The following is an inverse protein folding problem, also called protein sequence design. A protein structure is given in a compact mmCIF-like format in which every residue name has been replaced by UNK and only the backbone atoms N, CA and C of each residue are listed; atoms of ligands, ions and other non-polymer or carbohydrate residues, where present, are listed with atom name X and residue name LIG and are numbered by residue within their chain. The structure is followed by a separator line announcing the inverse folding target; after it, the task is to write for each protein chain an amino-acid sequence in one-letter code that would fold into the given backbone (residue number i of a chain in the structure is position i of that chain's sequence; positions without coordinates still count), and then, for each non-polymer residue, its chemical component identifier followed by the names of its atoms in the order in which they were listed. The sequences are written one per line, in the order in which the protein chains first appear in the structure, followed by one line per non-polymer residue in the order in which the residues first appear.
data_IF_545154926228
#
_entry.id   IF_545154926228
#
_cell.length_a   1.000
_cell.length_b   1.000
_cell.length_c   1.000
_cell.angle_alpha   90.00
_cell.angle_beta   90.00
_cell.angle_gamma   90.00
#
_symmetry.space_group_name_H-M   'P 1'
#
loop_
_entity.id
_entity.type
_entity.pdbx_description
1 polymer ?
#
# COMPACT_ATOMS: atom_id res chain seq x y z
N UNK A 1 -31.69 -47.64 58.82
CA UNK A 1 -32.56 -48.59 58.48
C UNK A 1 -33.03 -48.76 57.17
N UNK A 2 -32.77 -49.29 56.24
CA UNK A 2 -32.72 -50.92 56.16
C UNK A 2 -32.03 -51.38 54.67
N UNK A 3 -30.92 -52.32 54.66
CA UNK A 3 -30.06 -52.65 53.43
C UNK A 3 -30.55 -53.23 52.53
N UNK A 4 -30.81 -53.36 51.31
CA UNK A 4 -29.96 -54.00 50.27
C UNK A 4 -29.93 -55.44 49.99
N UNK A 5 -30.56 -55.50 48.66
CA UNK A 5 -30.38 -56.89 48.19
C UNK A 5 -30.74 -56.27 46.36
N UNK A 6 -29.35 -56.75 45.47
CA UNK A 6 -28.96 -57.87 44.77
C UNK A 6 -29.57 -58.41 43.66
N UNK A 7 -28.85 -58.55 42.89
CA UNK A 7 -28.00 -59.22 41.32
C UNK A 7 -29.26 -60.40 41.21
N UNK A 8 -28.77 -60.06 39.31
CA UNK A 8 -28.68 -61.41 38.33
C UNK A 8 -30.06 -61.91 38.00
N UNK A 9 -30.04 -61.44 36.49
CA UNK A 9 -30.13 -62.71 35.51
C UNK A 9 -29.51 -61.86 34.46
N UNK A 10 -28.57 -62.88 34.19
CA UNK A 10 -27.65 -62.74 33.03
C UNK A 10 -28.17 -63.78 31.69
N UNK A 11 -27.50 -63.05 30.32
CA UNK A 11 -27.78 -63.74 28.73
C UNK A 11 -28.62 -64.16 28.81
N UNK A 12 -29.50 -64.31 27.38
CA UNK A 12 -29.59 -65.04 25.99
C UNK A 12 -30.44 -64.02 25.45
N UNK A 13 -29.59 -63.90 23.57
CA UNK A 13 -30.47 -62.61 22.81
C UNK A 13 -29.46 -61.91 21.93
N UNK A 14 -28.30 -62.65 21.12
CA UNK A 14 -27.81 -61.81 20.34
C UNK A 14 -28.22 -61.43 19.64
N UNK A 15 -28.13 -60.42 18.79
CA UNK A 15 -28.47 -59.92 16.88
C UNK A 15 -29.80 -59.85 16.92
N UNK A 16 -30.27 -58.44 16.95
CA UNK A 16 -30.47 -57.50 15.36
C UNK A 16 -30.06 -56.06 15.71
N UNK A 17 -29.21 -55.95 14.72
CA UNK A 17 -28.06 -54.75 14.58
C UNK A 17 -29.69 -53.47 13.38
N UNK A 18 -29.79 -52.69 13.96
CA UNK A 18 -29.50 -51.46 13.20
C UNK A 18 -28.92 -49.93 13.98
N UNK A 19 -28.49 -49.55 13.04
CA UNK A 19 -27.20 -48.29 13.13
C UNK A 19 -27.99 -47.38 13.21
N UNK A 20 -28.26 -46.52 13.93
CA UNK A 20 -28.82 -44.84 14.52
C UNK A 20 -28.04 -44.02 14.14
N UNK A 21 -27.77 -43.61 12.65
CA UNK A 21 -26.11 -42.26 12.46
C UNK A 21 -27.53 -41.55 13.60
N UNK A 22 -26.13 -41.37 14.44
CA UNK A 22 -26.80 -39.57 15.40
C UNK A 22 -25.74 -38.82 14.80
N UNK A 23 -26.93 -37.97 13.91
CA UNK A 23 -26.48 -36.66 13.12
C UNK A 23 -26.03 -35.71 13.89
N UNK A 24 -25.00 -35.48 14.55
CA UNK A 24 -24.17 -34.41 15.50
C UNK A 24 -24.56 -32.91 14.26
N UNK A 25 -25.90 -31.63 14.80
CA UNK A 25 -25.18 -30.61 14.48
C UNK A 25 -23.99 -29.59 15.26
N UNK A 26 -22.86 -29.63 14.57
CA UNK A 26 -21.54 -29.15 15.11
C UNK A 26 -22.35 -27.57 14.38
N UNK A 27 -23.29 -26.69 14.50
CA UNK A 27 -23.01 -25.65 14.38
C UNK A 27 -21.23 -24.92 14.58
N UNK A 28 -20.27 -25.49 13.66
CA UNK A 28 -19.41 -24.68 13.38
C UNK A 28 -19.77 -23.14 12.85
N UNK A 29 -19.71 -22.26 14.62
CA UNK A 29 -19.60 -20.80 14.24
C UNK A 29 -18.42 -20.60 13.25
N UNK A 30 -18.21 -20.24 12.53
CA UNK A 30 -17.20 -19.71 11.91
C UNK A 30 -17.09 -18.59 12.55
N UNK A 31 -15.74 -18.63 13.20
CA UNK A 31 -15.06 -17.75 14.08
C UNK A 31 -14.23 -16.90 12.71
N UNK A 32 -14.81 -16.01 12.42
CA UNK A 32 -14.01 -14.74 11.38
C UNK A 32 -13.50 -14.76 12.35
N UNK A 33 -12.32 -14.47 12.59
CA UNK A 33 -11.22 -13.87 12.88
C UNK A 33 -11.02 -12.88 12.66
N UNK A 34 -11.23 -11.30 12.62
CA UNK A 34 -11.13 -10.58 12.48
C UNK A 34 -9.48 -10.73 11.70
N UNK A 35 -9.45 -10.16 10.05
CA UNK A 35 -8.60 -10.03 9.84
C UNK A 35 -7.48 -8.90 9.68
N UNK A 36 -6.74 -9.16 11.28
CA UNK A 36 -6.30 -7.49 11.65
C UNK A 36 -5.60 -7.49 10.64
N UNK A 37 -6.01 -6.04 9.92
CA UNK A 37 -4.78 -5.58 9.18
C UNK A 37 -3.29 -5.02 8.96
N UNK A 38 -2.59 -5.87 8.52
CA UNK A 38 -1.28 -6.06 8.60
C UNK A 38 -0.48 -5.10 8.25
N UNK A 39 -0.49 -4.19 9.34
CA UNK A 39 -0.10 -2.99 8.75
C UNK A 39 1.39 -2.90 9.22
N UNK A 40 2.08 -2.59 8.09
CA UNK A 40 3.69 -2.34 8.52
C UNK A 40 3.88 -1.10 8.74
N UNK A 41 4.57 -1.07 10.73
CA UNK A 41 4.67 0.20 10.81
C UNK A 41 6.34 0.55 10.62
N UNK A 42 6.55 1.69 9.66
CA UNK A 42 8.16 1.88 10.19
C UNK A 42 8.76 2.71 11.24
N UNK A 43 10.00 1.95 11.55
CA UNK A 43 10.60 2.65 12.56
C UNK A 43 11.92 3.25 12.32
N UNK A 44 12.29 3.92 13.22
CA UNK A 44 13.48 4.52 13.38
C UNK A 44 14.44 3.54 14.12
N UNK A 45 15.37 2.70 14.44
CA UNK A 45 15.46 1.90 15.49
C UNK A 45 16.92 2.46 15.58
N UNK A 46 17.58 3.31 14.69
CA UNK A 46 18.69 4.05 15.51
C UNK A 46 20.17 2.85 15.21
N UNK A 47 19.95 1.85 14.58
CA UNK A 47 21.16 0.92 14.76
C UNK A 47 22.09 1.00 13.73
N UNK A 48 21.48 1.54 12.31
CA UNK A 48 22.65 1.85 11.51
C UNK A 48 21.87 3.70 11.39
N UNK A 49 22.84 4.47 11.74
CA UNK A 49 22.51 5.55 11.74
C UNK A 49 23.88 6.09 10.90
N UNK A 50 23.30 7.48 10.00
CA UNK A 50 24.75 9.02 9.56
C UNK A 50 24.00 10.18 10.25
N UNK A 51 25.32 10.76 10.58
CA UNK A 51 24.24 12.25 11.16
C UNK A 51 25.63 13.25 10.84
N UNK A 52 25.31 14.33 10.75
CA UNK A 52 26.54 15.62 10.31
C UNK A 52 25.70 16.60 11.42
N UNK A 53 24.68 16.33 12.57
CA UNK A 53 24.43 17.34 13.77
C UNK A 53 23.04 18.04 12.90
N UNK A 54 22.95 18.22 11.52
CA UNK A 54 22.12 18.49 11.40
C UNK A 54 20.69 18.16 10.46
N UNK A 55 21.46 16.97 10.01
CA UNK A 55 20.60 15.62 9.42
C UNK A 55 21.30 13.84 10.07
N UNK A 56 19.70 14.02 9.61
CA UNK A 56 20.11 11.97 10.26
C UNK A 56 19.41 11.14 9.46
N UNK A 57 20.24 10.46 8.92
CA UNK A 57 19.99 9.27 7.52
C UNK A 57 20.23 8.16 8.52
N UNK A 58 19.05 7.74 8.92
CA UNK A 58 18.68 5.94 9.40
C UNK A 58 18.54 5.44 8.82
N UNK A 59 19.11 4.09 8.12
CA UNK A 59 19.45 2.97 7.45
C UNK A 59 19.04 1.59 8.64
N UNK A 60 18.87 1.53 9.10
CA UNK A 60 18.20 0.79 9.83
C UNK A 60 17.70 -0.23 9.49
N UNK A 61 16.84 0.22 8.56
CA UNK A 61 15.84 -0.44 7.83
C UNK A 61 16.12 -1.06 6.13
N UNK A 62 17.01 -0.56 5.76
CA UNK A 62 17.84 -0.72 4.29
C UNK A 62 16.90 -2.37 4.04
N UNK A 63 17.50 -3.10 4.28
CA UNK A 63 17.12 -4.77 4.43
C UNK A 63 15.19 -4.87 3.96
N UNK A 64 14.64 -4.00 4.89
CA UNK A 64 12.62 -3.52 4.42
C UNK A 64 12.69 -2.95 3.68
N UNK A 65 13.77 -2.31 2.99
CA UNK A 65 12.99 -1.48 1.66
C UNK A 65 12.81 0.15 1.91
N UNK A 66 13.31 0.23 3.42
CA UNK A 66 13.43 2.02 3.61
C UNK A 66 14.47 2.80 3.85
N UNK A 67 14.75 3.87 4.07
CA UNK A 67 15.21 4.68 4.80
C UNK A 67 14.68 5.70 5.77
N UNK A 68 14.78 6.21 7.13
CA UNK A 68 14.09 7.29 7.28
C UNK A 68 15.38 8.61 7.46
N UNK A 69 14.55 10.09 7.43
CA UNK A 69 15.52 10.72 7.25
C UNK A 69 15.14 11.85 8.08
N UNK A 70 15.59 12.54 9.24
CA UNK A 70 14.75 13.84 9.51
C UNK A 70 16.20 15.05 9.85
N UNK A 71 15.77 16.32 9.61
CA UNK A 71 16.71 17.41 9.44
C UNK A 71 16.18 18.50 11.19
N UNK A 72 17.35 18.66 11.40
CA UNK A 72 16.80 19.68 13.10
C UNK A 72 17.85 21.04 12.75
N UNK A 73 18.25 21.01 11.53
CA UNK A 73 19.61 22.28 11.30
C UNK A 73 18.74 23.13 11.05
N UNK A 74 17.27 23.63 11.25
CA UNK A 74 16.52 24.75 11.22
C UNK A 74 15.21 24.80 10.50
N UNK A 75 14.63 25.55 10.19
CA UNK A 75 13.29 25.87 9.66
C UNK A 75 13.55 25.82 7.77
N UNK A 76 14.31 26.01 7.00
CA UNK A 76 14.46 26.30 5.77
C UNK A 76 13.51 25.01 4.49
N UNK A 77 13.67 25.16 3.56
CA UNK A 77 12.74 24.15 3.20
C UNK A 77 14.12 22.68 2.45
N UNK A 78 13.53 21.94 3.00
CA UNK A 78 14.57 20.51 2.54
C UNK A 78 14.06 19.55 2.18
N UNK A 79 15.16 19.07 1.37
CA UNK A 79 15.18 18.35 0.48
C UNK A 79 16.10 16.52 0.50
N UNK A 80 15.28 15.98 0.71
CA UNK A 80 15.92 14.65 0.17
C UNK A 80 16.20 14.16 -0.73
N UNK A 81 17.05 13.50 -1.67
CA UNK A 81 17.45 12.87 -2.85
C UNK A 81 18.14 11.47 -2.56
N UNK A 82 17.35 10.41 -3.27
CA UNK A 82 18.18 9.26 -3.34
C UNK A 82 17.84 8.92 -4.89
N UNK A 83 19.32 8.31 -5.17
CA UNK A 83 19.97 7.91 -6.42
C UNK A 83 20.19 6.24 -6.29
N UNK A 84 20.21 5.46 -7.18
CA UNK A 84 20.25 4.51 -7.52
C UNK A 84 20.82 4.18 -9.14
N UNK A 85 19.95 4.36 -9.75
CA UNK A 85 19.38 5.02 -11.43
C UNK A 85 19.08 5.77 -11.89
N UNK A 86 17.61 6.22 -10.64
CA UNK A 86 17.07 7.29 -10.99
C UNK A 86 16.78 8.49 -9.51
N UNK A 87 16.82 9.38 -9.86
CA UNK A 87 16.78 10.70 -8.96
C UNK A 87 15.69 11.02 -8.57
N UNK A 88 15.32 10.23 -7.40
CA UNK A 88 13.78 10.35 -6.30
C UNK A 88 14.39 11.18 -5.42
N UNK A 89 13.97 12.56 -5.93
CA UNK A 89 13.93 14.25 -4.76
C UNK A 89 12.52 14.07 -4.37
N UNK A 90 12.46 14.60 -2.56
CA UNK A 90 11.59 14.84 -1.92
C UNK A 90 11.38 15.88 -1.23
N UNK A 91 10.54 16.68 -0.79
CA UNK A 91 10.81 17.35 0.16
C UNK A 91 10.72 16.76 1.50
N UNK A 92 11.51 17.56 2.64
CA UNK A 92 11.37 16.89 3.60
C UNK A 92 10.79 17.83 4.87
N UNK A 93 9.49 17.63 5.84
CA UNK A 93 9.40 18.15 7.22
C UNK A 93 10.73 18.91 7.65
N UNK A 94 10.51 20.33 8.24
CA UNK A 94 11.50 21.31 8.86
C UNK A 94 11.32 20.49 9.94
N UNK A 95 10.32 20.21 10.94
CA UNK A 95 9.50 20.28 12.13
C UNK A 95 10.71 19.22 12.66
N UNK A 96 12.07 18.88 12.37
CA UNK A 96 12.66 17.52 13.02
C UNK A 96 12.26 16.36 13.34
N UNK A 97 11.22 15.90 12.74
CA UNK A 97 10.71 14.33 12.68
C UNK A 97 11.11 13.68 11.42
N UNK A 98 11.02 12.37 11.93
CA UNK A 98 11.34 11.48 11.01
C UNK A 98 10.32 11.12 9.83
N UNK A 99 10.41 11.64 8.33
CA UNK A 99 9.85 11.02 7.27
C UNK A 99 10.58 9.28 6.38
N UNK A 100 9.54 8.88 5.93
CA UNK A 100 10.00 7.35 5.46
C UNK A 100 10.45 7.67 3.90
N UNK A 101 11.56 6.79 3.27
CA UNK A 101 11.79 7.12 2.22
C UNK A 101 11.89 5.90 1.45
N UNK A 102 10.56 5.31 0.46
CA UNK A 102 11.02 3.98 0.09
C UNK A 102 12.57 3.63 -0.77
N UNK A 103 12.97 2.40 -0.87
CA UNK A 103 14.25 1.93 -1.89
C UNK A 103 13.70 1.07 -3.08
N UNK A 104 13.20 1.76 -3.71
CA UNK A 104 12.26 1.02 -5.04
C UNK A 104 12.90 0.31 -5.73
N UNK A 105 14.16 1.00 -6.33
CA UNK A 105 15.13 0.36 -7.70
C UNK A 105 15.63 -0.87 -7.17
N UNK A 106 15.27 -1.79 -5.88
CA UNK A 106 15.57 -3.30 -5.54
C UNK A 106 16.61 -3.27 -4.73
N UNK A 107 17.64 -4.29 -4.75
CA UNK A 107 18.93 -4.67 -3.65
C UNK A 107 20.13 -3.54 -4.64
N UNK A 108 21.15 -3.12 -4.06
CA UNK A 108 22.48 -2.54 -4.84
C UNK A 108 22.76 -1.50 -3.94
N UNK A 109 23.48 -0.60 -4.60
CA UNK A 109 24.32 1.12 -4.24
C UNK A 109 23.03 2.48 -3.95
N UNK A 110 22.73 2.85 -3.24
CA UNK A 110 22.33 4.17 -3.15
C UNK A 110 22.82 5.23 -2.61
N UNK A 111 22.60 6.58 -3.04
CA UNK A 111 23.17 8.06 -2.24
C UNK A 111 21.72 8.41 -2.00
N UNK A 112 22.01 8.57 -0.56
CA UNK A 112 20.90 9.39 -0.06
C UNK A 112 21.47 11.02 0.02
N UNK A 113 21.11 11.86 -0.15
CA UNK A 113 21.63 12.79 -0.10
C UNK A 113 20.46 13.99 0.84
N UNK A 114 20.72 14.79 1.36
CA UNK A 114 20.28 15.95 1.66
C UNK A 114 20.37 17.35 1.71
N UNK A 115 19.69 18.12 1.08
CA UNK A 115 19.86 19.51 0.90
C UNK A 115 19.20 20.53 1.37
N UNK A 116 19.24 22.00 1.61
CA UNK A 116 18.87 22.85 2.25
C UNK A 116 18.88 24.06 1.88
N UNK A 117 17.67 24.67 1.29
CA UNK A 117 17.27 25.92 0.81
C UNK A 117 18.08 26.76 1.32
N UNK A 118 18.48 27.65 0.21
CA UNK A 118 19.45 28.99 0.54
C UNK A 118 18.84 30.58 -0.16
N UNK A 119 18.37 30.38 -1.27
CA UNK A 119 17.61 31.68 -1.51
C UNK A 119 16.87 31.10 -2.70
N UNK A 120 15.55 31.39 -3.21
CA UNK A 120 14.80 30.93 -4.18
C UNK A 120 14.87 29.38 -4.26
N UNK A 121 14.98 28.66 -5.95
CA UNK A 121 15.00 27.34 -6.18
C UNK A 121 16.65 26.67 -5.88
N UNK A 122 17.41 28.17 -5.19
CA UNK A 122 19.05 27.19 -4.79
C UNK A 122 18.96 26.20 -3.47
N UNK A 123 19.09 25.30 -3.55
CA UNK A 123 19.84 24.55 -2.69
C UNK A 123 21.10 23.95 -2.07
N UNK A 124 22.03 23.76 -1.20
CA UNK A 124 22.77 23.73 -0.53
C UNK A 124 23.03 22.19 -0.40
N UNK A 125 24.31 21.16 -0.61
CA UNK A 125 24.04 20.19 -0.26
C UNK A 125 24.21 19.75 1.67
N UNK A 126 23.87 19.39 2.25
CA UNK A 126 24.41 19.39 3.57
C UNK A 126 24.95 18.08 3.94
N UNK A 127 24.48 16.77 3.54
CA UNK A 127 24.04 15.85 3.60
C UNK A 127 24.47 14.70 2.70
N UNK A 128 26.03 14.13 2.38
CA UNK A 128 25.72 12.65 1.14
C UNK A 128 26.18 11.58 1.75
N UNK A 129 25.15 10.33 1.85
CA UNK A 129 25.96 9.20 2.70
C UNK A 129 25.24 8.35 1.47
N UNK A 130 26.65 6.93 1.08
CA UNK A 130 26.03 6.12 0.20
C UNK A 130 25.57 4.79 1.24
N UNK A 131 25.08 3.91 0.59
CA UNK A 131 24.14 3.00 1.56
C UNK A 131 24.09 1.92 0.82
N UNK A 132 24.27 0.58 1.16
CA UNK A 132 24.46 -0.65 0.47
C UNK A 132 23.28 -1.59 1.06
N UNK A 133 22.47 -1.70 -0.27
CA UNK A 133 20.99 -2.35 0.19
C UNK A 133 21.30 -3.65 -0.01
N UNK A 134 20.68 -4.90 0.58
CA UNK A 134 20.61 -6.42 0.57
C UNK A 134 19.00 -6.04 0.98
N UNK A 135 17.77 -5.92 0.44
CA UNK A 135 16.84 -6.54 0.43
C UNK A 135 16.54 -7.80 0.99
N UNK A 136 15.54 -7.99 2.18
CA UNK A 136 15.49 -9.37 2.62
C UNK A 136 14.02 -9.71 1.64
N UNK A 137 13.56 -9.17 0.99
CA UNK A 137 11.82 -9.35 0.16
C UNK A 137 12.39 -8.17 -0.94
N UNK A 138 12.28 -8.08 -2.33
CA UNK A 138 12.21 -7.19 -3.19
C UNK A 138 10.63 -6.31 -2.79
N UNK A 139 9.81 -7.35 -2.80
CA UNK A 139 8.43 -6.68 -2.72
C UNK A 139 8.43 -5.66 -1.23
N UNK A 140 9.24 -5.29 -0.43
CA UNK A 140 9.11 -5.04 1.00
C UNK A 140 9.12 -3.40 0.72
N UNK A 141 9.62 -2.70 -0.15
CA UNK A 141 9.31 -1.18 -0.01
C UNK A 141 7.85 -0.91 -0.54
N UNK A 142 7.72 -1.35 -1.25
CA UNK A 142 5.94 -1.53 -1.60
C UNK A 142 5.09 -2.11 -0.96
N UNK A 143 5.40 -2.44 0.39
CA UNK A 143 4.50 -2.60 1.61
C UNK A 143 4.23 -1.53 2.75
N UNK A 144 5.45 -0.51 2.96
CA UNK A 144 5.36 0.04 3.82
C UNK A 144 4.69 1.48 3.25
N UNK A 145 4.09 2.47 4.31
CA UNK A 145 3.68 3.83 4.02
C UNK A 145 4.98 4.42 3.94
N UNK A 146 4.69 5.32 2.77
CA UNK A 146 5.85 6.63 3.07
C UNK A 146 5.06 8.38 2.52
N UNK A 147 5.63 9.42 2.19
CA UNK A 147 4.98 10.64 2.06
C UNK A 147 4.37 10.38 1.31
N UNK A 148 3.48 9.64 0.50
CA UNK A 148 2.63 9.74 -0.69
C UNK A 148 1.39 8.91 -0.24
N UNK A 149 2.00 7.69 0.09
CA UNK A 149 0.79 6.32 1.38
C UNK A 149 0.93 6.93 2.50
N UNK A 150 0.80 7.73 3.06
CA UNK A 150 1.10 7.96 4.79
C UNK A 150 -0.15 7.06 5.41
N UNK A 151 -0.21 6.28 6.05
CA UNK A 151 -1.35 5.51 6.41
C UNK A 151 -0.34 4.61 8.04
N UNK A 152 -1.44 4.44 8.95
CA UNK A 152 -1.12 3.87 9.71
C UNK A 152 -1.90 3.25 10.62
N UNK A 153 -2.30 1.97 11.18
CA UNK A 153 -3.43 1.12 11.89
C UNK A 153 -4.38 1.97 12.55
N UNK A 154 -4.23 3.20 12.58
CA UNK A 154 -5.83 3.58 12.88
C UNK A 154 -6.17 4.17 11.75
N UNK A 155 -5.58 4.76 10.92
CA UNK A 155 -6.33 5.07 9.41
C UNK A 155 -7.31 5.05 9.20
N UNK A 156 -8.32 5.65 8.82
CA UNK A 156 -9.28 5.83 8.24
C UNK A 156 -9.56 4.74 7.52
N UNK A 157 -8.49 4.88 6.36
CA UNK A 157 -8.01 4.30 4.70
C UNK A 157 -7.83 2.69 4.96
N UNK A 158 -7.22 2.28 6.23
CA UNK A 158 -6.34 1.13 7.22
C UNK A 158 -7.90 0.33 7.51
N UNK A 159 -8.88 1.22 7.83
CA UNK A 159 -9.84 0.26 8.38
C UNK A 159 -11.35 0.55 7.96
N UNK A 160 -11.54 1.07 6.75
CA UNK A 160 -12.40 1.37 5.05
C UNK A 160 -11.78 -0.34 4.61
N UNK A 161 -10.52 -0.59 4.56
CA UNK A 161 -10.06 -1.48 3.31
C UNK A 161 -10.38 -2.53 4.21
N UNK A 162 -9.64 -3.01 5.45
CA UNK A 162 -10.40 -4.05 6.41
C UNK A 162 -11.78 -4.49 6.20
N UNK A 163 -12.61 -3.63 6.24
CA UNK A 163 -14.28 -4.10 6.17
C UNK A 163 -14.72 -4.16 4.51
N UNK A 164 -13.99 -3.53 3.46
CA UNK A 164 -14.63 -4.22 2.25
C UNK A 164 -13.92 -4.64 1.85
N UNK A 165 -12.80 -5.47 2.08
CA UNK A 165 -12.25 -6.86 1.82
C UNK A 165 -12.37 -8.22 2.78
N UNK A 166 -13.67 -7.58 3.86
CA UNK A 166 -13.90 -8.97 4.85
C UNK A 166 -13.97 -9.65 4.14
N UNK A 167 -13.90 -11.25 4.20
CA UNK A 167 -14.39 -12.32 3.94
C UNK A 167 -13.40 -12.64 2.27
N UNK A 168 -13.09 -11.89 1.58
CA UNK A 168 -12.81 -12.19 0.88
C UNK A 168 -11.13 -12.46 0.62
N UNK A 169 -10.86 -13.45 -0.19
CA UNK A 169 -9.27 -14.79 0.40
C UNK A 169 -8.18 -14.06 -0.87
N UNK A 170 -9.28 -14.42 -1.99
CA UNK A 170 -8.28 -14.12 -3.24
C UNK A 170 -7.50 -12.46 -3.24
N UNK A 171 -6.57 -12.41 -3.76
CA UNK A 171 -5.65 -11.13 -3.80
C UNK A 171 -6.68 -10.00 -4.84
N UNK A 172 -6.69 -10.70 -5.82
CA UNK A 172 -7.62 -10.13 -7.16
C UNK A 172 -8.65 -9.41 -6.74
N UNK A 173 -9.29 -10.61 -5.99
CA UNK A 173 -11.13 -9.95 -5.76
C UNK A 173 -10.89 -8.54 -4.54
N UNK A 174 -9.64 -8.73 -3.55
CA UNK A 174 -9.31 -7.47 -2.90
C UNK A 174 -8.92 -6.71 -3.61
N UNK A 175 -8.07 -6.46 -4.81
CA UNK A 175 -7.43 -5.39 -5.11
C UNK A 175 -8.84 -4.86 -6.17
N UNK A 176 -10.07 -5.91 -6.41
CA UNK A 176 -11.16 -5.41 -6.98
C UNK A 176 -11.80 -4.61 -6.04
N UNK A 177 -12.55 -4.88 -5.07
CA UNK A 177 -12.82 -4.04 -4.10
C UNK A 177 -12.50 -3.15 -3.51
N UNK A 178 -11.22 -3.07 -3.37
CA UNK A 178 -10.84 -1.44 -3.08
C UNK A 178 -11.00 -0.56 -4.23
N UNK A 179 -10.40 -0.88 -5.43
CA UNK A 179 -10.22 -0.14 -6.64
C UNK A 179 -12.01 0.17 -6.62
N UNK A 180 -13.08 -0.45 -6.91
CA UNK A 180 -14.52 -0.03 -7.44
C UNK A 180 -14.65 0.73 -5.55
N UNK A 181 -14.75 0.50 -4.85
CA UNK A 181 -14.67 1.89 -3.65
C UNK A 181 -14.15 3.07 -3.83
N UNK A 182 -13.25 3.09 -4.17
CA UNK A 182 -12.37 4.46 -4.85
C UNK A 182 -13.17 4.94 -5.48
N UNK A 183 -13.38 4.37 -6.99
CA UNK A 183 -13.81 5.06 -8.14
C UNK A 183 -15.30 5.26 -7.51
N UNK A 184 -15.79 4.59 -6.95
CA UNK A 184 -17.35 4.86 -6.45
C UNK A 184 -17.60 5.85 -5.29
N UNK A 185 -16.60 6.02 -4.37
CA UNK A 185 -16.64 6.99 -3.50
C UNK A 185 -16.08 8.51 -3.75
N UNK A 186 -15.00 8.62 -4.71
CA UNK A 186 -14.46 9.86 -4.88
C UNK A 186 -14.79 10.12 -5.95
N UNK A 187 -15.30 11.77 -5.85
CA UNK A 187 -14.79 12.55 -7.07
C UNK A 187 -13.88 13.43 -7.52
N UNK A 188 -13.57 13.53 -9.54
CA UNK A 188 -12.74 14.26 -9.55
C UNK A 188 -12.52 15.67 -9.55
N UNK A 189 -11.60 16.01 -9.08
CA UNK A 189 -11.46 17.74 -8.60
C UNK A 189 -11.01 18.48 -9.56
N UNK A 190 -11.18 19.00 -10.41
CA UNK A 190 -10.47 19.39 -12.10
C UNK A 190 -9.98 20.66 -11.07
N UNK A 191 -10.52 21.49 -10.29
CA UNK A 191 -10.12 22.74 -10.15
C UNK A 191 -8.71 22.96 -9.26
N UNK A 192 -9.01 21.65 -8.42
CA UNK A 192 -7.19 21.26 -8.03
C UNK A 192 -6.20 20.96 -9.15
N UNK A 193 -6.93 19.88 -9.73
CA UNK A 193 -6.13 19.43 -10.97
C UNK A 193 -5.70 20.80 -11.90
N UNK A 194 -6.00 21.55 -11.63
CA UNK A 194 -5.97 22.80 -12.75
C UNK A 194 -4.64 23.73 -11.63
N UNK A 195 -5.07 23.77 -10.85
CA UNK A 195 -3.85 24.82 -9.90
C UNK A 195 -3.44 24.14 -8.67
N UNK A 196 -2.86 22.92 -8.86
CA UNK A 196 -2.10 22.04 -7.86
C UNK A 196 -0.65 22.78 -8.11
N UNK A 197 0.07 22.89 -6.82
CA UNK A 197 1.29 23.36 -6.90
C UNK A 197 2.71 22.01 -6.35
N UNK A 198 3.68 22.36 -7.21
CA UNK A 198 4.77 21.60 -7.09
C UNK A 198 4.84 21.37 -5.44
N UNK A 199 5.47 20.02 -5.04
CA UNK A 199 5.30 19.88 -3.50
C UNK A 199 4.08 19.37 -2.88
N UNK A 200 2.92 19.52 -4.08
CA UNK A 200 1.78 18.88 -3.01
C UNK A 200 1.95 17.72 -2.55
N UNK A 201 1.32 16.83 -1.48
CA UNK A 201 1.59 15.40 -0.73
C UNK A 201 0.04 15.28 -0.95
N UNK A 202 -0.33 13.99 -1.09
CA UNK A 202 -2.15 13.75 -1.01
C UNK A 202 -1.61 12.95 0.91
N UNK A 203 -2.91 13.68 1.11
CA UNK A 203 -3.45 12.75 2.52
C UNK A 203 -4.35 11.60 2.39
N UNK A 204 -4.01 10.23 2.49
CA UNK A 204 -5.21 9.03 1.96
C UNK A 204 -6.42 9.21 2.86
N UNK A 205 -6.91 9.78 4.20
CA UNK A 205 -7.63 9.55 5.75
C UNK A 205 -8.07 11.44 4.76
N UNK A 206 -7.65 12.29 4.90
CA UNK A 206 -7.97 13.48 4.17
C UNK A 206 -9.28 13.11 2.56
N UNK A 207 -8.62 12.63 1.59
CA UNK A 207 -9.38 12.29 0.19
C UNK A 207 -10.29 11.25 0.82
N UNK A 208 -10.32 10.51 1.88
CA UNK A 208 -11.14 9.22 2.21
C UNK A 208 -12.32 9.65 2.95
N UNK A 209 -12.27 11.36 3.26
CA UNK A 209 -12.93 12.43 4.23
C UNK A 209 -13.43 13.05 3.41
N UNK A 210 -13.20 13.62 1.88
CA UNK A 210 -13.59 14.36 1.74
C UNK A 210 -14.27 14.13 0.24
N UNK A 211 -14.35 12.67 0.21
CA UNK A 211 -14.40 12.14 -1.00
C UNK A 211 -14.35 12.80 -2.69
N UNK A 212 -13.17 13.40 -2.47
CA UNK A 212 -12.54 14.67 -3.87
C UNK A 212 -11.35 14.26 -3.83
N UNK A 213 -11.08 14.02 -5.03
CA UNK A 213 -9.47 14.59 -5.08
C UNK A 213 -9.15 14.37 -6.66
N UNK A 214 -7.69 14.58 -6.80
CA UNK A 214 -6.50 14.40 -8.15
C UNK A 214 -6.44 12.97 -8.47
N UNK A 215 -5.67 12.85 -9.73
CA UNK A 215 -5.41 11.22 -9.74
C UNK A 215 -4.76 10.56 -8.66
N UNK A 216 -3.52 11.58 -8.40
CA UNK A 216 -2.70 11.50 -7.24
C UNK A 216 -3.84 11.12 -5.94
N UNK A 217 -4.47 11.83 -5.53
CA UNK A 217 -4.83 11.29 -4.17
C UNK A 217 -5.64 9.97 -4.55
N UNK A 218 -6.22 9.44 -5.33
CA UNK A 218 -6.85 8.32 -6.18
C UNK A 218 -5.53 7.65 -5.48
N UNK A 219 -4.32 7.34 -6.51
CA UNK A 219 -3.07 6.55 -6.57
C UNK A 219 -3.07 6.20 -4.81
N UNK A 220 -2.98 7.13 -4.01
CA UNK A 220 -2.46 7.28 -2.84
C UNK A 220 -3.24 6.58 -2.03
N UNK A 221 -5.14 6.91 -2.00
CA UNK A 221 -5.75 6.06 -1.01
C UNK A 221 -5.47 4.70 -1.72
N UNK A 222 -5.76 3.92 -2.96
CA UNK A 222 -5.94 2.91 -3.37
C UNK A 222 -4.65 1.97 -2.84
N UNK A 223 -3.29 2.69 -2.65
CA UNK A 223 -2.13 2.33 -2.93
C UNK A 223 -1.94 1.90 -1.60
N UNK A 224 -2.99 2.91 -0.48
CA UNK A 224 -2.76 2.61 1.08
C UNK A 224 -3.42 1.71 1.63
N UNK A 225 -4.75 1.72 1.08
CA UNK A 225 -5.97 1.02 1.19
C UNK A 225 -5.04 -0.71 0.65
N UNK A 226 -4.48 -0.69 -0.38
CA UNK A 226 -3.57 -2.34 -0.41
C UNK A 226 -2.72 -2.34 0.34
N UNK A 227 -1.75 -1.53 0.55
CA UNK A 227 -0.51 -1.98 1.56
C UNK A 227 -0.95 -2.48 2.95
N UNK A 228 -2.15 -2.03 3.25
CA UNK A 228 -2.28 -2.06 4.46
C UNK A 228 -3.06 -3.36 4.65
N UNK A 229 -3.01 -3.96 3.33
CA UNK A 229 -4.21 -5.65 3.25
C UNK A 229 -2.93 -6.22 2.66
N UNK A 230 -1.46 -6.01 3.30
CA UNK A 230 -0.61 -6.59 3.06
C UNK A 230 0.05 -6.76 1.43
N UNK A 231 -0.86 -6.37 -0.03
CA UNK A 231 -0.77 -6.73 -1.15
C UNK A 231 0.13 -5.68 -1.53
N UNK A 232 1.57 -5.96 -2.02
CA UNK A 232 2.67 -4.87 -2.66
C UNK A 232 1.97 -4.08 -3.78
N UNK A 233 1.89 -2.52 -3.53
CA UNK A 233 1.14 -2.06 -4.57
C UNK A 233 2.29 -0.58 -4.67
N UNK A 234 2.74 -0.38 -5.59
CA UNK A 234 3.44 0.34 -6.40
C UNK A 234 2.59 1.31 -6.56
N UNK A 235 2.96 3.27 -6.28
CA UNK A 235 1.88 4.35 -6.69
C UNK A 235 3.01 5.02 -7.84
N UNK A 236 3.11 4.75 -8.94
CA UNK A 236 3.67 5.45 -10.18
C UNK A 236 3.05 6.61 -10.30
N UNK A 237 4.33 7.75 -10.97
CA UNK A 237 3.93 8.93 -11.25
C UNK A 237 4.49 9.19 -12.67
N UNK A 238 4.19 9.40 -13.57
CA UNK A 238 4.47 9.67 -14.93
C UNK A 238 3.50 10.34 -16.18
N UNK A 239 3.92 10.03 -17.20
CA UNK A 239 2.61 10.42 -18.09
C UNK A 239 1.83 9.68 -19.23
N UNK A 240 0.93 9.87 -19.75
CA UNK A 240 -0.16 9.03 -19.80
C UNK A 240 -1.03 10.07 -20.83
N UNK A 241 -1.00 9.94 -22.50
CA UNK A 241 -1.45 10.65 -23.63
C UNK A 241 -0.84 12.00 -23.34
N UNK A 242 0.59 12.08 -23.02
CA UNK A 242 0.82 13.16 -22.75
C UNK A 242 0.99 14.08 -21.78
N UNK A 243 -0.06 13.79 -20.50
CA UNK A 243 -0.69 14.81 -19.42
C UNK A 243 0.15 13.60 -18.48
N UNK A 244 0.68 14.33 -17.46
CA UNK A 244 1.02 14.05 -15.78
C UNK A 244 0.14 13.41 -15.48
N UNK A 245 0.41 12.45 -14.88
CA UNK A 245 -0.25 11.58 -14.34
C UNK A 245 -0.31 10.21 -13.28
N UNK A 246 -0.73 9.90 -12.52
CA UNK A 246 -0.22 9.12 -11.32
C UNK A 246 -1.38 7.47 -11.56
N UNK A 247 -0.77 6.40 -11.39
CA UNK A 247 -1.12 5.46 -11.08
C UNK A 247 -0.98 3.96 -10.35
N UNK A 248 -1.30 3.39 -10.16
CA UNK A 248 -1.19 2.28 -9.20
C UNK A 248 -1.05 0.78 -10.16
N UNK A 249 -0.04 0.11 -9.52
CA UNK A 249 0.65 -1.38 -9.87
C UNK A 249 0.92 -2.17 -8.89
N UNK A 250 -0.01 -3.50 -9.27
CA UNK A 250 -0.21 -4.36 -7.86
C UNK A 250 0.67 -5.46 -8.03
N UNK A 251 1.17 -6.02 -7.03
CA UNK A 251 1.86 -8.04 -7.38
C UNK A 251 0.54 -8.81 -6.74
N UNK A 252 0.60 -9.53 -7.76
CA UNK A 252 -0.41 -10.50 -7.07
C UNK A 252 0.55 -11.97 -7.02
N UNK A 253 0.25 -12.67 -5.73
CA UNK A 253 0.90 -13.82 -5.68
C UNK A 253 0.77 -14.79 -7.19
N UNK A 254 1.47 -15.45 -7.73
CA UNK A 254 1.35 -16.34 -8.80
C UNK A 254 1.33 -15.76 -10.30
N UNK A 255 1.03 -14.45 -9.79
CA UNK A 255 0.57 -13.73 -11.61
C UNK A 255 1.62 -12.76 -12.05
N UNK A 256 2.63 -12.38 -10.85
CA UNK A 256 3.21 -10.96 -10.78
C UNK A 256 2.85 -9.92 -10.73
N UNK A 257 3.56 -8.87 -11.10
CA UNK A 257 2.80 -7.18 -11.25
C UNK A 257 1.90 -7.05 -12.46
N UNK A 258 0.65 -6.77 -11.98
CA UNK A 258 -0.45 -6.39 -13.20
C UNK A 258 -0.16 -4.95 -12.66
N UNK A 259 0.58 -4.45 -13.98
CA UNK A 259 0.80 -3.08 -13.93
C UNK A 259 -0.55 -2.47 -15.02
N UNK A 260 -0.36 -0.75 -14.29
CA UNK A 260 -1.45 0.24 -14.31
C UNK A 260 -2.99 -0.54 -14.03
N UNK A 261 -3.44 -0.14 -13.09
CA UNK A 261 -4.41 -0.72 -12.88
C UNK A 261 -5.76 -0.24 -12.61
N UNK A 262 -5.54 1.57 -12.42
CA UNK A 262 -6.32 2.66 -12.99
C UNK A 262 -5.92 3.66 -13.78
N UNK A 263 -7.13 3.64 -14.99
CA UNK A 263 -7.04 4.72 -15.46
C UNK A 263 -8.15 5.38 -15.87
N UNK A 264 -7.79 7.27 -15.65
CA UNK A 264 -8.84 7.81 -15.87
C UNK A 264 -8.80 8.54 -17.16
N UNK A 265 -9.93 8.44 -17.84
CA UNK A 265 -9.68 9.26 -19.44
C UNK A 265 -10.15 10.75 -19.58
N UNK A 266 -9.89 11.25 -18.11
CA UNK A 266 -10.52 12.80 -18.19
C UNK A 266 -12.28 12.35 -17.70
N UNK A 267 -12.81 12.19 -17.22
CA UNK A 267 -14.36 11.86 -16.77
C UNK A 267 -14.73 10.85 -16.32
N UNK A 268 -14.00 9.54 -16.76
CA UNK A 268 -14.93 8.21 -15.85
C UNK A 268 -13.68 7.40 -15.41
N UNK A 269 -13.72 6.75 -14.12
CA UNK A 269 -12.81 5.49 -13.67
C UNK A 269 -12.78 4.39 -14.25
N UNK A 270 -11.78 3.61 -15.00
CA UNK A 270 -11.84 2.43 -15.38
C UNK A 270 -10.66 1.40 -14.91
N UNK A 271 -11.11 0.79 -15.14
CA UNK A 271 -10.36 -0.75 -14.45
C UNK A 271 -9.14 -0.93 -15.93
N UNK A 272 -7.85 -1.27 -15.71
CA UNK A 272 -7.15 -1.47 -16.72
C UNK A 272 -6.59 -2.81 -16.86
N UNK A 273 -6.94 -3.75 -15.94
CA UNK A 273 -6.88 -5.02 -16.53
C UNK A 273 -7.36 -5.75 -17.40
N UNK A 274 -7.56 -6.48 -18.42
CA UNK A 274 -8.51 -6.80 -19.52
C UNK A 274 -9.70 -8.14 -18.52
N UNK A 275 -8.92 -8.92 -17.79
CA UNK A 275 -9.47 -9.81 -16.86
C UNK A 275 -10.35 -9.83 -15.57
N UNK A 276 -10.13 -8.37 -14.95
CA UNK A 276 -11.36 -7.39 -15.01
C UNK A 276 -12.10 -6.69 -15.36
N UNK A 277 -11.83 -6.07 -16.44
CA UNK A 277 -12.70 -5.71 -17.04
C UNK A 277 -13.93 -6.42 -18.07
N UNK A 278 -13.34 -7.98 -17.95
CA UNK A 278 -14.35 -9.04 -18.45
C UNK A 278 -16.06 -9.05 -17.84
N UNK A 279 -15.86 -8.22 -17.04
CA UNK A 279 -17.12 -8.62 -15.71
C UNK A 279 -18.28 -7.49 -15.90
N UNK A 280 -17.92 -5.92 -17.18
CA UNK A 280 -18.21 -4.73 -17.10
C UNK A 280 -18.04 -4.11 -18.35
N UNK A 281 -19.07 -4.60 -19.80
CA UNK A 281 -19.40 -3.42 -20.88
C UNK A 281 -18.22 -2.63 -21.07
N UNK A 282 -17.44 -3.27 -21.14
CA UNK A 282 -15.74 -2.42 -22.13
C UNK A 282 -15.77 -1.98 -23.17
N UNK A 283 -15.62 -0.38 -23.50
CA UNK A 283 -15.15 -0.03 -24.50
C UNK A 283 -14.15 -0.67 -25.06
N UNK A 284 -14.10 -1.44 -26.21
CA UNK A 284 -12.64 -1.78 -26.75
C UNK A 284 -11.52 -0.49 -26.76
N UNK A 285 -12.04 0.42 -27.36
CA UNK A 285 -10.68 1.58 -27.82
C UNK A 285 -10.17 2.13 -26.52
N UNK A 286 -10.75 1.99 -25.42
CA UNK A 286 -10.08 2.18 -23.94
C UNK A 286 -9.65 0.95 -23.38
N UNK A 287 -10.06 -0.71 -23.53
CA UNK A 287 -9.22 -1.56 -23.41
C UNK A 287 -7.77 -1.51 -24.06
N UNK A 288 -8.07 -1.13 -25.53
CA UNK A 288 -6.67 -1.09 -26.30
C UNK A 288 -6.22 -0.24 -25.51
N UNK A 289 -6.14 1.34 -25.22
CA UNK A 289 -5.32 2.05 -25.08
C UNK A 289 -4.45 1.94 -23.87
N UNK A 290 -5.70 1.10 -22.59
CA UNK A 290 -4.74 1.11 -21.38
C UNK A 290 -3.91 -0.29 -21.07
N UNK A 291 -4.39 -1.01 -22.22
CA UNK A 291 -3.20 -2.63 -21.84
C UNK A 291 -2.02 -1.91 -22.94
N UNK A 292 -1.70 -0.94 -23.73
CA UNK A 292 -1.00 -0.70 -24.62
C UNK A 292 0.18 0.20 -23.72
N UNK A 293 1.52 -0.41 -23.21
CA UNK A 293 2.51 0.29 -22.35
C UNK A 293 2.93 1.64 -23.27
N UNK A 294 3.48 1.63 -24.50
CA UNK A 294 3.59 2.58 -25.44
C UNK A 294 3.13 3.73 -25.05
N UNK A 295 1.40 3.90 -24.30
CA UNK A 295 0.77 5.15 -23.84
C UNK A 295 1.34 5.38 -22.50
N UNK A 296 2.14 4.80 -21.39
CA UNK A 296 2.52 5.07 -19.96
C UNK A 296 4.14 4.99 -20.17
N UNK A 297 4.44 6.36 -19.87
CA UNK A 297 5.90 6.94 -19.31
C UNK A 297 5.88 7.11 -17.98
N UNK A 298 6.40 5.84 -17.15
CA UNK A 298 6.87 5.81 -15.56
C UNK A 298 7.97 7.37 -15.35
N UNK A 299 7.88 7.98 -14.62
CA UNK A 299 9.26 8.53 -14.54
C UNK A 299 9.20 8.53 -12.97
N UNK A 300 8.52 8.15 -12.07
CA UNK A 300 9.05 7.68 -10.97
C UNK A 300 7.65 6.86 -9.93
N UNK A 301 8.74 5.55 -9.19
CA UNK A 301 7.88 4.64 -9.09
C UNK A 301 8.18 4.69 -7.06
N UNK A 302 6.93 4.92 -6.64
CA UNK A 302 6.88 4.71 -4.63
C UNK A 302 6.49 3.56 -4.59
#
# INVERSE_FOLDING_TARGET
MFRKTLRRSLQKGLKKTRNAVILGLSAAALICTPVFAQVRTPESSGSVTYSNGNAVIDASNASQGYVMVKYTGGTSRIKVRITKGTDYTYDLNASGNYEVFPLTEGSGTYTVKVFQQVQGTSYAQVMSQTINVNLADELSPFLYPNQFCNFRADSAVVSTAASITAGVSDPLSKVQAIYNYAVDNISYDYQKAATVQSGYLPVPDSTLASKTGICFDYAAVMTSMLRSQDIPTKLVIGYTGGAYHAWVSVYVTGQGWVDNIIYFDGVNWRYMDPTFASSGKGNAAITSYITNPANYQAKFTY
#
